data_IF_508776491811
#
_entry.id   IF_508776491811
#
_cell.length_a   1.000
_cell.length_b   1.000
_cell.length_c   1.000
_cell.angle_alpha   90.00
_cell.angle_beta   90.00
_cell.angle_gamma   90.00
#
_symmetry.space_group_name_H-M   'P 1'
#
loop_
_entity.id
_entity.type
_entity.pdbx_description
1 polymer ?
#
# COMPACT_ATOMS: atom_id res chain seq x y z
N UNK A 1 -8.25 4.98 -12.79
CA UNK A 1 -8.28 5.21 -11.29
C UNK A 1 -7.21 6.10 -11.06
N UNK A 2 -7.42 6.27 -9.58
CA UNK A 2 -6.45 7.47 -8.91
C UNK A 2 -6.65 7.03 -7.61
N UNK A 3 -5.72 7.52 -6.83
CA UNK A 3 -5.44 7.21 -5.26
C UNK A 3 -5.34 8.26 -4.74
N UNK A 4 -4.96 8.27 -3.44
CA UNK A 4 -5.41 9.51 -2.59
C UNK A 4 -4.14 9.23 -1.37
N UNK A 5 -3.61 9.82 -0.75
CA UNK A 5 -2.81 8.96 0.81
C UNK A 5 -2.65 10.57 1.55
N UNK A 6 -2.32 10.24 2.83
CA UNK A 6 -2.27 11.11 4.24
C UNK A 6 -0.51 11.16 4.60
N UNK A 7 -0.35 12.54 4.37
CA UNK A 7 1.32 13.10 4.76
C UNK A 7 1.04 13.34 6.31
N UNK A 8 1.86 12.31 7.15
CA UNK A 8 2.25 13.06 8.62
C UNK A 8 4.13 13.62 8.32
N UNK A 9 4.78 14.58 8.70
CA UNK A 9 5.52 15.03 8.16
C UNK A 9 6.65 14.35 9.50
N UNK A 10 6.55 14.14 10.67
CA UNK A 10 6.58 12.86 11.68
C UNK A 10 6.42 11.58 11.62
N UNK A 11 5.45 11.09 10.74
CA UNK A 11 5.37 9.62 11.40
C UNK A 11 5.41 9.31 9.27
N UNK A 12 6.83 8.68 8.88
CA UNK A 12 6.78 8.06 7.76
C UNK A 12 5.98 6.86 7.50
N UNK A 13 5.60 5.89 8.11
CA UNK A 13 4.52 4.65 8.12
C UNK A 13 3.60 5.11 7.20
N UNK A 14 3.03 6.63 7.68
CA UNK A 14 1.50 6.49 7.46
C UNK A 14 1.34 7.05 5.98
N UNK A 15 1.87 7.54 5.14
CA UNK A 15 1.89 8.34 3.96
C UNK A 15 2.15 6.82 3.17
N UNK A 16 3.58 6.54 3.04
CA UNK A 16 4.34 5.22 2.34
C UNK A 16 3.47 4.15 2.18
N UNK A 17 3.07 3.49 3.61
CA UNK A 17 2.17 2.25 3.55
C UNK A 17 0.89 2.75 3.12
N UNK A 18 0.05 3.74 3.63
CA UNK A 18 -1.08 4.10 2.85
C UNK A 18 -1.32 4.90 1.75
N UNK A 19 0.08 4.84 0.87
CA UNK A 19 0.29 5.04 -0.51
C UNK A 19 0.24 3.43 -1.67
N UNK A 20 1.27 2.40 -0.74
CA UNK A 20 1.01 0.99 -1.06
C UNK A 20 -0.55 0.81 -1.18
N UNK A 21 -0.94 0.98 -0.14
CA UNK A 21 -2.41 -0.12 0.20
C UNK A 21 -3.70 0.62 -0.58
N UNK A 22 -3.58 1.92 -0.87
CA UNK A 22 -4.60 2.26 -2.24
C UNK A 22 -3.36 2.11 -3.62
N UNK A 23 -2.39 1.62 -4.19
CA UNK A 23 -1.64 1.17 -4.96
C UNK A 23 -2.09 -0.12 -5.16
N UNK A 24 -2.42 -1.23 -4.20
CA UNK A 24 -2.50 -2.25 -4.31
C UNK A 24 -3.94 -2.12 -4.73
N UNK A 25 -5.18 -1.66 -4.40
CA UNK A 25 -6.45 -1.58 -4.90
C UNK A 25 -6.68 -1.02 -6.37
N UNK A 26 -5.45 0.00 -6.63
CA UNK A 26 -5.69 0.46 -8.03
C UNK A 26 -5.00 -0.24 -9.26
N UNK A 27 -3.91 -1.22 -8.68
CA UNK A 27 -3.24 -2.07 -9.53
C UNK A 27 -4.85 -2.70 -9.54
N UNK A 28 -5.18 -3.78 -8.83
CA UNK A 28 -6.50 -4.32 -9.02
C UNK A 28 -7.47 -4.21 -10.29
N UNK A 29 -7.77 -2.56 -9.82
CA UNK A 29 -8.94 -2.03 -10.94
C UNK A 29 -8.45 -1.67 -12.40
N UNK A 30 -6.89 -1.57 -12.00
CA UNK A 30 -6.37 -1.11 -13.68
C UNK A 30 -6.13 -2.60 -13.85
N UNK A 31 -6.14 -4.04 -13.51
CA UNK A 31 -5.72 -5.06 -14.14
C UNK A 31 -7.06 -6.12 -14.69
N UNK A 32 -8.67 -5.31 -14.51
CA UNK A 32 -9.43 -5.76 -15.09
C UNK A 32 -9.72 -5.39 -16.37
N UNK A 33 -10.22 -6.34 -17.01
CA UNK A 33 -9.71 -6.72 -18.86
C UNK A 33 -10.69 -5.56 -19.28
N UNK A 34 -10.16 -4.73 -20.11
CA UNK A 34 -10.82 -3.47 -20.63
C UNK A 34 -12.28 -3.87 -21.43
N UNK A 35 -12.52 -4.78 -22.21
CA UNK A 35 -13.54 -5.17 -22.59
C UNK A 35 -15.00 -5.50 -21.61
N UNK A 36 -14.44 -5.54 -20.54
CA UNK A 36 -15.20 -5.65 -19.44
C UNK A 36 -15.76 -4.35 -18.91
N UNK A 37 -15.32 -3.52 -19.17
CA UNK A 37 -15.98 -1.72 -18.86
C UNK A 37 -16.75 -1.67 -19.03
N UNK A 38 -17.54 -1.01 -18.04
CA UNK A 38 -19.02 -0.36 -18.43
C UNK A 38 -20.37 -1.55 -18.69
N UNK A 39 -19.88 -2.98 -18.47
CA UNK A 39 -20.58 -4.05 -18.84
C UNK A 39 -21.41 -4.09 -17.42
N UNK A 40 -22.47 -4.71 -16.99
CA UNK A 40 -23.47 -5.01 -15.56
C UNK A 40 -22.08 -6.08 -14.75
N UNK A 41 -20.77 -6.45 -14.83
CA UNK A 41 -19.76 -6.73 -14.39
C UNK A 41 -18.97 -5.79 -13.68
N UNK A 42 -18.87 -4.37 -14.23
CA UNK A 42 -17.73 -2.98 -13.69
C UNK A 42 -18.52 -2.19 -14.22
N UNK A 43 -20.11 -1.87 -13.75
CA UNK A 43 -20.55 -0.89 -13.76
C UNK A 43 -20.52 -0.55 -12.39
N UNK A 44 -20.95 0.64 -11.72
CA UNK A 44 -20.67 0.80 -10.13
C UNK A 44 -22.54 1.72 -10.40
N UNK A 45 -23.83 0.63 -10.15
CA UNK A 45 -25.12 1.11 -10.36
C UNK A 45 -25.60 1.88 -8.88
N UNK A 46 -24.17 2.12 -8.07
CA UNK A 46 -24.98 2.24 -6.80
C UNK A 46 -23.81 3.71 -6.01
N UNK A 47 -22.92 4.08 -6.64
CA UNK A 47 -22.04 4.83 -6.08
C UNK A 47 -20.49 4.00 -5.22
N UNK A 48 -20.80 2.54 -5.16
CA UNK A 48 -19.73 2.01 -4.31
C UNK A 48 -18.47 1.28 -4.66
N UNK A 49 -17.30 1.23 -3.42
CA UNK A 49 -16.16 1.54 -4.08
C UNK A 49 -15.09 0.08 -4.48
N UNK A 50 -15.57 -0.74 -5.38
CA UNK A 50 -15.22 -1.64 -6.32
C UNK A 50 -15.98 -1.65 -7.73
N UNK A 51 -15.28 -1.03 -8.77
CA UNK A 51 -16.05 -0.90 -9.88
C UNK A 51 -15.95 -2.07 -10.73
N UNK A 52 -14.65 -2.70 -10.59
CA UNK A 52 -14.39 -3.67 -11.62
C UNK A 52 -14.12 -5.22 -10.57
N UNK A 53 -13.51 -4.74 -9.33
CA UNK A 53 -13.38 -5.58 -8.33
C UNK A 53 -14.38 -6.52 -7.62
N UNK A 54 -14.22 -7.71 -7.77
CA UNK A 54 -15.33 -9.00 -7.35
C UNK A 54 -16.18 -8.92 -6.22
N UNK A 55 -15.49 -8.11 -4.89
CA UNK A 55 -15.97 -8.16 -3.50
C UNK A 55 -14.76 -7.53 -3.03
N UNK A 56 -15.16 -6.74 -1.69
CA UNK A 56 -14.48 -5.98 -0.61
C UNK A 56 -13.22 -6.70 -0.18
N UNK A 57 -13.64 -8.40 -0.32
CA UNK A 57 -12.71 -8.75 0.68
C UNK A 57 -11.62 -9.03 -0.60
N UNK A 58 -12.23 -9.41 -1.52
CA UNK A 58 -10.84 -9.69 -2.97
C UNK A 58 -10.25 -8.04 -3.08
N UNK A 59 -11.01 -7.15 -2.87
CA UNK A 59 -10.12 -5.89 -3.26
C UNK A 59 -9.19 -5.38 -1.98
N UNK A 60 -9.33 -5.43 -0.89
CA UNK A 60 -9.03 -5.43 0.59
C UNK A 60 -7.59 -6.28 0.23
N UNK A 61 -7.82 -7.80 -0.71
CA UNK A 61 -6.77 -8.47 -0.48
C UNK A 61 -5.52 -8.40 -1.27
N UNK A 62 -5.49 -7.54 -2.26
CA UNK A 62 -4.80 -6.90 -3.35
C UNK A 62 -3.95 -5.51 -2.47
N UNK A 63 -5.00 -4.77 -1.48
CA UNK A 63 -4.17 -3.57 -0.78
C UNK A 63 -3.18 -3.95 0.50
N UNK A 64 -3.58 -5.23 0.82
CA UNK A 64 -2.96 -5.99 2.26
C UNK A 64 -1.96 -6.75 1.56
N UNK A 65 -1.66 -7.38 -0.01
CA UNK A 65 -0.86 -7.71 -0.44
C UNK A 65 0.22 -6.93 -0.61
N UNK A 66 -0.10 -5.91 -1.30
CA UNK A 66 1.08 -4.46 -2.02
C UNK A 66 1.69 -4.19 -0.79
N UNK A 67 0.82 -3.95 0.35
CA UNK A 67 0.68 -3.02 1.83
C UNK A 67 1.78 -3.90 2.56
N UNK A 68 1.27 -5.19 2.72
CA UNK A 68 2.15 -5.70 4.11
C UNK A 68 3.19 -6.79 3.34
N UNK A 69 2.60 -7.98 2.66
CA UNK A 69 3.49 -9.11 1.89
C UNK A 69 4.65 -8.75 1.47
N UNK A 70 4.07 -7.55 0.14
CA UNK A 70 5.62 -6.71 -0.50
C UNK A 70 5.89 -5.53 0.44
N UNK A 71 5.44 -4.81 0.68
CA UNK A 71 6.15 -3.32 1.13
C UNK A 71 6.82 -3.03 2.83
N UNK A 72 6.22 -4.73 3.22
CA UNK A 72 6.56 -4.78 4.76
C UNK A 72 7.73 -6.19 4.60
N UNK A 73 8.09 -6.92 3.46
CA UNK A 73 8.70 -7.62 3.32
C UNK A 73 10.45 -7.04 3.47
N UNK A 74 11.10 -8.04 4.16
CA UNK A 74 12.78 -8.06 4.10
C UNK A 74 13.71 -7.79 2.61
N UNK A 75 12.55 -8.46 1.37
CA UNK A 75 13.40 -8.22 0.35
C UNK A 75 12.91 -7.07 -0.47
N UNK A 76 11.86 -6.37 -0.18
CA UNK A 76 11.46 -5.03 -0.81
C UNK A 76 12.26 -4.02 0.00
N UNK A 77 12.59 -3.89 1.38
CA UNK A 77 13.46 -3.22 1.97
C UNK A 77 15.24 -3.28 1.71
N UNK A 78 15.80 -4.53 1.65
CA UNK A 78 16.73 -4.78 0.85
C UNK A 78 16.65 -4.08 -0.70
N UNK A 79 16.04 -4.45 -1.73
CA UNK A 79 15.63 -3.78 -3.05
C UNK A 79 15.43 -2.28 -2.94
N UNK A 80 15.00 -1.58 -2.18
CA UNK A 80 14.79 -0.19 -2.33
C UNK A 80 15.39 0.68 -1.18
N UNK A 81 16.13 0.01 -0.22
CA UNK A 81 16.96 0.92 1.42
C UNK A 81 17.42 2.07 0.57
N UNK A 82 18.51 1.78 -0.37
CA UNK A 82 19.49 2.79 -0.72
C UNK A 82 18.82 3.76 -1.73
N UNK A 83 17.46 3.85 -2.08
CA UNK A 83 16.51 5.19 -2.48
C UNK A 83 15.86 5.78 -1.45
N UNK A 84 15.52 4.98 -0.06
CA UNK A 84 15.32 5.77 0.77
C UNK A 84 16.29 6.19 1.89
N UNK A 85 17.84 5.69 1.68
CA UNK A 85 18.86 6.56 2.18
C UNK A 85 19.24 7.36 1.52
N UNK A 86 19.21 7.86 0.26
CA UNK A 86 19.63 9.32 -0.95
C UNK A 86 18.68 10.44 -0.48
N UNK A 87 17.28 10.27 -0.03
CA UNK A 87 16.09 10.88 0.12
C UNK A 87 16.50 11.41 1.85
N UNK A 88 16.77 10.61 2.23
CA UNK A 88 16.66 10.85 3.95
C UNK A 88 18.04 10.70 4.64
N UNK A 89 19.48 10.98 4.30
CA UNK A 89 20.96 10.76 4.77
C UNK A 89 21.02 10.49 5.88
N UNK A 90 20.65 12.00 6.38
CA UNK A 90 20.71 12.09 8.17
C UNK A 90 19.88 11.31 8.71
N UNK A 91 18.43 10.84 8.35
CA UNK A 91 17.54 10.11 9.76
C UNK A 91 17.92 8.51 9.47
N UNK A 92 18.67 7.88 8.21
CA UNK A 92 19.08 6.95 7.65
C UNK A 92 20.60 6.50 7.97
N UNK A 93 21.14 7.50 8.45
CA UNK A 93 22.65 7.20 8.68
C UNK A 93 22.69 5.86 10.07
N UNK A 94 23.35 5.67 9.61
CA UNK A 94 23.69 4.00 10.73
C UNK A 94 22.51 3.20 10.50
N UNK A 95 21.39 3.31 9.85
CA UNK A 95 19.90 1.75 10.15
C UNK A 95 20.39 1.33 8.99
N UNK A 96 20.21 0.07 8.83
CA UNK A 96 20.71 -1.15 8.02
C UNK A 96 19.20 -1.51 7.23
N UNK A 97 19.13 -2.03 6.16
CA UNK A 97 17.72 -2.52 5.55
C UNK A 97 16.84 -3.29 6.73
N UNK A 98 17.55 -4.65 7.49
CA UNK A 98 16.79 -5.04 8.16
C UNK A 98 16.22 -4.79 9.66
N UNK A 99 17.21 -3.40 10.13
CA UNK A 99 16.59 -2.70 10.96
C UNK A 99 15.30 -1.70 10.60
N UNK A 100 15.46 -1.38 9.21
CA UNK A 100 14.31 -0.75 8.86
C UNK A 100 13.03 -2.10 8.86
N UNK A 101 12.92 -2.97 8.19
CA UNK A 101 12.54 -4.25 8.39
C UNK A 101 11.74 -4.65 9.19
N UNK A 102 13.00 -4.41 10.72
CA UNK A 102 12.24 -4.91 11.78
C UNK A 102 11.24 -3.44 12.79
N UNK A 103 11.74 -2.16 12.16
CA UNK A 103 10.77 -0.98 12.77
C UNK A 103 9.15 -0.93 12.19
N UNK A 104 9.27 -1.63 11.00
CA UNK A 104 8.09 -1.41 10.08
C UNK A 104 7.30 -2.24 10.48
N UNK A 105 7.81 -3.73 10.85
CA UNK A 105 6.70 -4.82 11.41
C UNK A 105 6.82 -4.46 12.68
N UNK A 106 6.79 -3.62 13.69
CA UNK A 106 6.93 -3.04 15.30
C UNK A 106 5.08 -3.87 15.48
N UNK A 107 5.18 -4.25 16.46
CA UNK A 107 3.69 -4.85 16.95
C UNK A 107 4.11 -4.58 18.50
N UNK A 108 2.84 -3.73 18.52
CA UNK A 108 2.27 -3.20 19.61
C UNK A 108 0.79 -3.30 20.13
N UNK A 109 -0.25 -3.88 21.43
CA UNK A 109 -1.53 -3.28 21.62
C UNK A 109 -1.05 -1.63 21.79
N UNK A 110 -2.55 -1.58 20.60
CA UNK A 110 -2.62 0.05 20.77
C UNK A 110 -4.26 -0.08 20.84
N UNK A 111 -5.14 0.85 20.98
CA UNK A 111 -6.43 1.67 21.34
C UNK A 111 -7.02 1.56 19.77
N UNK A 112 -6.33 2.55 19.06
CA UNK A 112 -6.67 2.63 17.41
C UNK A 112 -6.32 1.65 16.68
N UNK A 113 -7.46 1.53 15.73
CA UNK A 113 -7.92 0.09 14.73
C UNK A 113 -6.85 0.39 13.83
N UNK A 114 -6.71 1.56 12.99
CA UNK A 114 -6.05 2.31 11.99
C UNK A 114 -4.81 2.85 11.98
#
# INVERSE_FOLDING_TARGET
VRITTRYNLHYFPMAFYGTLHETGHALYEQGVSPELTRTALSIDYLGKYPVGGTSYGVHESQSRMWENQIGRSLTFWEAHFDRMRAHFPEQMAGVTPELMYRAVNRVRPSLIRV
#
